data_IF_348106658469
#
_entry.id   IF_348106658469
#
_cell.length_a   1.000
_cell.length_b   1.000
_cell.length_c   1.000
_cell.angle_alpha   90.00
_cell.angle_beta   90.00
_cell.angle_gamma   90.00
#
_symmetry.space_group_name_H-M   'P 1'
#
loop_
_entity.id
_entity.type
_entity.pdbx_description
1 polymer ?
#
# COMPACT_ATOMS: atom_id res chain seq x y z
N UNK A 1 8.92 -46.39 7.37
CA UNK A 1 7.68 -45.86 7.86
C UNK A 1 8.24 -45.57 9.37
N UNK A 2 8.10 -44.14 10.10
CA UNK A 2 7.10 -42.86 9.84
C UNK A 2 6.97 -42.51 10.87
N UNK A 3 7.39 -41.85 11.40
CA UNK A 3 7.04 -41.32 12.87
C UNK A 3 7.59 -39.77 12.81
N UNK A 4 7.74 -39.13 12.60
CA UNK A 4 8.94 -37.55 12.56
C UNK A 4 8.15 -36.81 11.39
N UNK A 5 6.93 -36.54 11.17
CA UNK A 5 6.24 -35.73 10.17
C UNK A 5 5.19 -35.20 11.06
N UNK A 6 4.84 -34.98 12.25
CA UNK A 6 3.81 -34.93 12.85
C UNK A 6 4.00 -33.29 13.41
N UNK A 7 4.88 -32.82 13.37
CA UNK A 7 4.84 -31.11 14.29
C UNK A 7 5.61 -30.21 13.47
N UNK A 8 5.14 -29.77 12.19
CA UNK A 8 5.20 -28.53 11.78
C UNK A 8 4.47 -27.44 11.50
N UNK A 9 3.07 -27.95 11.67
CA UNK A 9 2.12 -26.98 11.54
C UNK A 9 2.48 -25.75 11.96
N UNK A 10 3.33 -25.05 11.42
CA UNK A 10 2.92 -23.35 11.46
C UNK A 10 2.17 -23.22 10.69
N UNK A 11 0.90 -23.18 10.95
CA UNK A 11 -0.52 -22.09 10.35
C UNK A 11 0.04 -21.69 9.15
N UNK A 12 0.91 -21.30 8.26
CA UNK A 12 0.97 -20.56 7.22
C UNK A 12 -0.22 -19.55 7.19
N UNK A 13 -0.55 -18.78 7.48
CA UNK A 13 -1.70 -17.66 7.01
C UNK A 13 -2.01 -17.55 5.84
N UNK A 14 -3.21 -17.80 5.70
CA UNK A 14 -4.14 -18.13 4.20
C UNK A 14 -3.29 -17.16 3.34
N UNK A 15 -3.18 -17.29 2.15
CA UNK A 15 -2.78 -16.10 1.17
C UNK A 15 -3.86 -15.28 1.12
N UNK A 16 -4.98 -15.79 1.26
CA UNK A 16 -5.97 -14.62 1.60
C UNK A 16 -6.08 -13.63 2.23
N UNK A 17 -5.62 -14.32 3.68
CA UNK A 17 -5.17 -13.24 4.93
C UNK A 17 -4.39 -12.40 4.83
N UNK A 18 -3.32 -12.98 4.10
CA UNK A 18 -2.46 -12.23 4.52
C UNK A 18 -2.08 -10.95 3.26
N UNK A 19 -2.80 -11.26 2.21
CA UNK A 19 -2.91 -10.02 1.19
C UNK A 19 -4.44 -8.92 1.72
N UNK A 20 -5.47 -9.79 2.16
CA UNK A 20 -6.50 -8.71 3.10
C UNK A 20 -5.64 -7.94 3.92
N UNK A 21 -4.77 -8.49 5.00
CA UNK A 21 -3.83 -7.65 6.03
C UNK A 21 -2.85 -7.03 5.41
N UNK A 22 -2.71 -6.92 4.05
CA UNK A 22 -1.42 -6.10 3.14
C UNK A 22 -2.17 -5.18 3.01
N UNK A 23 -4.04 -5.44 2.52
CA UNK A 23 -4.46 -4.31 1.65
C UNK A 23 -4.96 -3.56 2.69
N UNK A 24 -5.67 -3.96 3.90
CA UNK A 24 -6.06 -2.88 5.16
C UNK A 24 -4.39 -2.12 5.89
N UNK A 25 -3.22 -2.41 5.98
CA UNK A 25 -2.25 -1.54 5.90
C UNK A 25 -1.92 -0.64 5.05
N UNK A 26 -2.02 -0.71 3.64
CA UNK A 26 -2.07 0.30 2.79
C UNK A 26 -3.37 1.20 2.55
N UNK A 27 -4.33 0.68 2.72
CA UNK A 27 -5.43 1.63 3.27
C UNK A 27 -5.80 2.38 4.33
N UNK A 28 -4.38 2.32 5.39
CA UNK A 28 -4.45 2.87 6.35
C UNK A 28 -3.19 4.11 5.93
N UNK A 29 -2.34 4.20 5.14
CA UNK A 29 -1.19 4.74 5.03
C UNK A 29 -2.00 5.71 3.79
N UNK A 30 -2.81 5.23 3.20
CA UNK A 30 -3.63 6.27 2.48
C UNK A 30 -4.26 7.25 2.56
N UNK A 31 -5.21 6.70 4.15
CA UNK A 31 -5.30 7.64 5.19
C UNK A 31 -4.82 8.45 5.76
N UNK A 32 -3.76 8.02 5.91
CA UNK A 32 -2.82 9.27 6.78
C UNK A 32 -2.38 10.29 5.81
N UNK A 33 -1.75 9.55 4.41
CA UNK A 33 -1.44 10.96 3.26
C UNK A 33 -2.37 12.10 2.99
N UNK A 34 -3.97 11.59 3.23
CA UNK A 34 -5.07 12.16 2.83
C UNK A 34 -5.12 13.11 3.86
N UNK A 35 -5.13 12.69 5.47
CA UNK A 35 -5.14 13.93 6.70
C UNK A 35 -3.65 14.79 6.50
N UNK A 36 -2.42 13.90 5.94
CA UNK A 36 -1.37 15.07 6.02
C UNK A 36 -1.97 16.09 4.94
N UNK A 37 -2.37 15.91 3.71
CA UNK A 37 -2.80 16.99 2.51
C UNK A 37 -3.82 17.83 3.28
N UNK A 38 -4.70 17.16 4.29
CA UNK A 38 -5.63 18.43 4.20
C UNK A 38 -5.05 19.47 5.35
N UNK A 39 -4.47 19.01 6.42
CA UNK A 39 -3.63 19.75 7.01
C UNK A 39 -2.69 20.38 6.34
N UNK A 40 -2.15 20.54 5.20
CA UNK A 40 -1.80 21.21 4.41
C UNK A 40 -2.51 22.77 4.64
N UNK A 41 -1.84 23.82 4.09
CA UNK A 41 -2.32 25.29 3.60
C UNK A 41 -3.39 25.20 2.36
N UNK A 42 -4.04 25.59 2.22
CA UNK A 42 -4.98 25.72 1.00
C UNK A 42 -3.95 25.90 -0.59
N UNK A 43 -3.57 26.82 -0.53
CA UNK A 43 -2.27 27.04 -1.49
C UNK A 43 -1.64 26.10 -2.02
N UNK A 44 -1.06 25.03 -0.67
CA UNK A 44 -0.34 23.69 -1.14
C UNK A 44 -1.49 22.34 -0.92
N UNK A 45 -2.20 22.64 -0.60
CA UNK A 45 -3.16 21.33 -0.52
C UNK A 45 -3.76 20.71 -2.44
N UNK A 46 -4.19 21.74 -2.79
CA UNK A 46 -4.17 21.70 -4.52
C UNK A 46 -3.20 20.86 -5.30
N UNK A 47 -2.29 21.60 -4.95
CA UNK A 47 -0.63 21.24 -5.73
C UNK A 47 -0.43 19.80 -5.20
N UNK A 48 -0.77 19.81 -4.08
CA UNK A 48 0.41 18.60 -3.66
C UNK A 48 -1.13 17.42 -4.17
N UNK A 49 -2.71 17.01 -3.76
CA UNK A 49 -3.36 16.78 -4.38
C UNK A 49 -3.43 16.38 -6.05
N UNK A 50 -3.13 17.25 -6.86
CA UNK A 50 -2.66 16.62 -8.13
C UNK A 50 -1.46 16.22 -8.47
N UNK A 51 -0.26 16.64 -7.72
CA UNK A 51 1.16 15.98 -7.71
C UNK A 51 0.52 14.27 -7.34
N UNK A 52 0.01 13.57 -6.35
CA UNK A 52 -0.77 12.89 -6.50
C UNK A 52 -0.97 11.81 -7.44
N UNK A 53 -2.11 12.73 -7.85
CA UNK A 53 -2.86 12.00 -9.03
C UNK A 53 -2.49 12.92 -10.61
N UNK A 54 -1.56 13.05 -10.51
CA UNK A 54 -0.41 12.92 -11.49
C UNK A 54 0.36 11.49 -11.81
N UNK A 55 0.84 10.98 -10.31
CA UNK A 55 1.67 10.47 -10.11
C UNK A 55 0.82 9.16 -10.57
N UNK A 56 0.09 8.50 -9.48
CA UNK A 56 -0.51 7.25 -9.13
C UNK A 56 -1.67 7.05 -10.36
N UNK A 57 -2.04 8.27 -10.92
CA UNK A 57 -2.40 8.27 -12.16
C UNK A 57 -4.18 7.93 -12.13
N UNK A 58 -5.07 8.42 -10.32
CA UNK A 58 -6.27 8.12 -9.95
C UNK A 58 -5.86 9.12 -8.77
N UNK A 59 -7.23 9.90 -8.24
CA UNK A 59 -7.29 9.77 -7.24
C UNK A 59 -6.81 9.17 -5.58
N UNK A 60 -6.39 9.48 -4.37
CA UNK A 60 -6.22 9.08 -3.26
C UNK A 60 -7.31 8.05 -2.91
N UNK A 61 -9.01 9.03 -3.29
CA UNK A 61 -10.01 7.97 -2.97
C UNK A 61 -10.43 7.34 -3.67
N UNK A 62 -10.27 6.92 -4.75
CA UNK A 62 -10.19 5.84 -6.15
C UNK A 62 -9.22 4.74 -5.54
N UNK A 63 -8.25 5.08 -5.35
CA UNK A 63 -7.13 4.20 -5.03
C UNK A 63 -7.65 3.34 -3.89
N UNK A 64 -8.25 4.52 -3.10
CA UNK A 64 -8.82 3.44 -1.63
C UNK A 64 -9.87 2.78 -1.48
N UNK A 65 -10.86 3.10 -2.61
CA UNK A 65 -11.74 2.33 -3.19
C UNK A 65 -11.89 0.95 -3.49
N UNK A 66 -11.03 0.97 -4.54
CA UNK A 66 -10.27 -0.18 -5.36
C UNK A 66 -9.98 -1.30 -4.15
N UNK A 67 -9.00 -0.73 -3.27
CA UNK A 67 -8.39 -1.56 -2.10
C UNK A 67 -9.35 -1.86 -1.07
N UNK A 68 -10.48 -1.16 -0.97
CA UNK A 68 -11.84 -1.33 -0.13
C UNK A 68 -12.46 -3.00 -1.07
N UNK A 69 -12.82 -2.52 -2.28
CA UNK A 69 -13.17 -3.49 -3.13
C UNK A 69 -12.40 -4.89 -3.00
N UNK A 70 -11.21 -4.86 -2.93
CA UNK A 70 -10.25 -5.78 -2.88
C UNK A 70 -10.75 -6.89 -1.87
N UNK A 71 -10.71 -5.84 -0.46
CA UNK A 71 -10.63 -7.00 1.08
C UNK A 71 -11.78 -7.18 1.00
N UNK A 72 -13.14 -6.60 0.41
CA UNK A 72 -14.33 -7.36 0.75
C UNK A 72 -14.44 -8.87 -0.31
N UNK A 73 -13.62 -8.68 -1.18
CA UNK A 73 -13.69 -10.21 -2.09
C UNK A 73 -12.98 -11.03 -1.32
N UNK A 74 -11.69 -10.60 -0.70
CA UNK A 74 -11.02 -11.31 0.33
C UNK A 74 -11.65 -11.71 1.21
N UNK A 75 -12.79 -11.03 1.67
CA UNK A 75 -13.81 -11.64 2.38
C UNK A 75 -14.67 -12.11 2.66
N UNK A 76 -15.20 -12.42 1.38
CA UNK A 76 -16.30 -12.75 0.69
C UNK A 76 -15.93 -14.24 -0.05
N UNK A 77 -15.04 -14.81 -0.88
CA UNK A 77 -14.59 -15.90 -1.44
C UNK A 77 -13.02 -16.00 -1.24
N UNK A 78 -12.67 -16.97 -1.70
CA UNK A 78 -11.41 -17.73 -1.84
C UNK A 78 -10.50 -16.88 -3.07
N UNK A 79 -9.48 -16.27 -2.99
CA UNK A 79 -8.33 -15.79 -3.60
C UNK A 79 -8.73 -16.27 -5.67
N UNK A 80 -8.79 -17.53 -5.70
CA UNK A 80 -9.31 -18.43 -6.99
C UNK A 80 -10.79 -17.45 -7.62
N UNK A 81 -11.57 -16.95 -7.25
CA UNK A 81 -12.31 -16.33 -7.22
C UNK A 81 -11.88 -14.65 -8.10
N UNK A 82 -11.27 -14.41 -7.55
CA UNK A 82 -10.84 -12.88 -8.20
C UNK A 82 -10.31 -12.90 -9.32
N UNK A 83 -10.69 -12.67 -10.26
CA UNK A 83 -10.53 -12.32 -11.61
C UNK A 83 -8.74 -11.58 -11.91
N UNK A 84 -7.93 -12.49 -12.57
CA UNK A 84 -6.54 -12.53 -12.92
C UNK A 84 -6.26 -10.76 -13.56
N UNK A 85 -7.07 -10.51 -14.52
CA UNK A 85 -7.22 -8.83 -14.62
C UNK A 85 -7.00 -7.75 -13.58
N UNK A 86 -8.00 -7.71 -12.31
CA UNK A 86 -8.18 -7.28 -11.48
C UNK A 86 -7.38 -6.88 -10.64
N UNK A 87 -6.66 -8.23 -10.68
CA UNK A 87 -5.13 -8.45 -9.50
C UNK A 87 -4.19 -7.94 -10.47
N UNK A 88 -4.05 -7.68 -11.61
CA UNK A 88 -3.14 -7.09 -12.25
C UNK A 88 -3.22 -5.68 -12.22
N UNK A 89 -4.49 -5.37 -12.50
CA UNK A 89 -4.66 -3.64 -12.55
C UNK A 89 -4.48 -3.02 -11.33
N UNK A 90 -4.71 -4.31 -9.78
CA UNK A 90 -4.03 -4.04 -8.72
C UNK A 90 -3.08 -3.30 -8.31
N UNK A 91 -2.26 -4.73 -8.91
CA UNK A 91 -0.69 -4.47 -8.89
C UNK A 91 -0.14 -3.37 -9.36
N UNK A 92 -0.57 -3.22 -10.74
CA UNK A 92 -0.10 -2.07 -11.34
C UNK A 92 -0.17 -0.83 -10.44
N UNK A 93 -1.42 -0.52 -10.12
CA UNK A 93 -1.41 0.66 -9.51
C UNK A 93 -0.60 1.12 -7.88
N UNK A 94 -0.35 -0.38 -7.60
CA UNK A 94 -0.16 -0.38 -6.45
C UNK A 94 1.53 -0.38 -6.35
N UNK A 95 2.27 -0.67 -7.63
CA UNK A 95 3.40 -0.38 -8.22
C UNK A 95 3.70 1.25 -8.43
N UNK A 96 2.77 2.14 -9.29
CA UNK A 96 2.86 3.32 -9.11
C UNK A 96 2.68 4.01 -7.94
N UNK A 97 1.87 3.38 -6.79
CA UNK A 97 1.80 4.13 -5.36
C UNK A 97 3.01 4.14 -4.92
N UNK A 98 3.68 3.10 -4.82
CA UNK A 98 5.31 2.88 -4.41
C UNK A 98 6.37 3.60 -4.69
N UNK A 99 6.34 4.01 -5.88
CA UNK A 99 6.72 4.97 -6.93
C UNK A 99 6.54 6.47 -6.52
N UNK A 100 5.68 7.00 -6.61
CA UNK A 100 4.86 7.69 -5.69
C UNK A 100 5.80 7.83 -4.46
N UNK A 101 4.84 7.16 -3.10
CA UNK A 101 5.60 7.39 -2.32
C UNK A 101 6.97 7.05 -2.01
N UNK A 102 8.27 6.54 -2.35
CA UNK A 102 9.28 7.13 -3.21
C UNK A 102 9.97 8.24 -2.83
N UNK A 103 9.32 8.70 -4.06
CA UNK A 103 9.84 10.07 -4.67
C UNK A 103 9.52 11.36 -3.96
N UNK A 104 8.51 11.05 -3.59
CA UNK A 104 7.81 11.91 -1.85
C UNK A 104 9.12 12.17 -0.65
N UNK A 105 9.35 10.71 -0.60
CA UNK A 105 10.20 10.41 0.97
C UNK A 105 11.53 11.26 0.15
N UNK A 106 11.84 10.89 -1.12
CA UNK A 106 13.35 11.63 -1.16
C UNK A 106 13.31 13.00 -1.71
N UNK A 107 11.94 14.09 -2.13
CA UNK A 107 11.73 15.30 -1.95
C UNK A 107 11.92 15.99 -0.69
N UNK A 108 11.29 14.90 -0.09
CA UNK A 108 10.80 15.38 1.65
C UNK A 108 12.36 16.00 2.32
N UNK A 109 13.14 14.78 1.93
CA UNK A 109 14.64 14.74 2.16
C UNK A 109 15.14 15.95 2.14
N UNK A 110 15.11 16.71 0.61
CA UNK A 110 15.59 18.10 0.04
C UNK A 110 15.33 19.26 0.97
N UNK A 111 13.97 19.28 1.13
CA UNK A 111 13.03 20.63 2.03
C UNK A 111 13.29 21.14 3.44
N UNK A 112 13.24 19.80 4.37
CA UNK A 112 13.91 20.07 5.52
C UNK A 112 15.26 20.62 6.03
N UNK A 113 15.04 21.30 6.92
CA UNK A 113 16.42 22.10 7.31
C UNK A 113 16.71 22.10 8.85
N UNK A 114 15.32 21.38 9.42
CA UNK A 114 15.88 20.77 10.82
C UNK A 114 16.19 19.27 10.91
N UNK A 115 17.03 19.02 11.88
CA UNK A 115 17.55 17.32 11.96
C UNK A 115 16.47 16.34 12.77
N UNK A 116 15.84 16.98 13.78
CA UNK A 116 14.92 16.81 14.55
C UNK A 116 13.40 16.20 13.46
N UNK A 117 12.53 16.92 12.69
CA UNK A 117 11.53 16.88 12.19
C UNK A 117 11.94 15.61 11.12
N UNK A 118 13.51 15.81 10.29
CA UNK A 118 13.64 15.09 9.26
C UNK A 118 13.82 13.29 9.89
N UNK A 119 13.91 13.04 11.14
CA UNK A 119 14.28 11.69 11.17
C UNK A 119 13.07 11.33 11.22
N UNK A 120 12.01 11.56 11.64
CA UNK A 120 10.12 11.26 11.90
C UNK A 120 9.42 11.51 10.54
N UNK A 121 9.77 12.46 9.96
CA UNK A 121 9.43 12.35 8.36
C UNK A 121 9.69 11.29 7.36
N UNK A 122 11.40 11.11 7.73
CA UNK A 122 12.29 9.86 6.96
C UNK A 122 11.99 8.77 7.44
N UNK A 123 11.09 7.99 8.89
CA UNK A 123 10.84 7.17 9.62
C UNK A 123 9.22 6.60 8.84
N UNK A 124 8.18 7.97 8.94
CA UNK A 124 7.22 7.76 8.43
C UNK A 124 7.09 7.02 7.20
N UNK A 125 7.57 8.32 6.01
CA UNK A 125 7.84 8.12 4.81
C UNK A 125 8.27 6.70 4.31
N UNK A 126 8.89 6.32 4.72
CA UNK A 126 9.76 4.96 4.89
C UNK A 126 8.95 3.57 4.89
N UNK A 127 8.45 4.20 6.16
CA UNK A 127 7.14 2.67 6.43
C UNK A 127 6.06 2.98 5.71
N UNK A 128 5.51 3.61 5.32
CA UNK A 128 4.65 3.79 3.93
C UNK A 128 5.07 3.11 2.74
N UNK A 129 5.72 3.37 2.52
CA UNK A 129 6.28 3.01 1.35
C UNK A 129 6.87 0.98 1.41
N UNK A 130 8.04 0.73 2.44
CA UNK A 130 7.73 -0.66 2.58
C UNK A 130 6.32 -1.21 2.78
N UNK A 131 5.37 -0.92 3.18
CA UNK A 131 4.03 -1.42 3.55
C UNK A 131 3.32 -1.52 2.29
N UNK A 132 3.64 -0.46 1.54
CA UNK A 132 2.79 -0.68 -0.71
C UNK A 132 3.96 -1.93 -0.94
N UNK A 133 5.24 -1.72 -0.44
CA UNK A 133 5.90 -2.85 -1.46
C UNK A 133 5.92 -4.48 -0.94
N UNK A 134 5.19 -4.03 0.07
CA UNK A 134 4.79 -5.72 0.93
C UNK A 134 3.17 -6.09 0.04
N UNK A 135 2.66 -5.45 -0.42
CA UNK A 135 1.48 -5.50 -0.75
C UNK A 135 1.67 -5.76 -2.28
N UNK A 136 3.07 -5.26 -2.74
CA UNK A 136 3.07 -5.43 -4.25
C UNK A 136 4.01 -7.00 -4.18
N UNK A 137 4.62 -7.37 -3.29
CA UNK A 137 5.35 -8.35 -3.44
C UNK A 137 4.31 -9.91 -3.57
N UNK A 138 3.11 -9.61 -2.16
CA UNK A 138 2.28 -10.69 -2.24
C UNK A 138 1.42 -10.62 -3.52
N UNK A 139 1.13 -9.66 -4.06
CA UNK A 139 0.01 -9.52 -5.22
C UNK A 139 1.14 -10.46 -6.15
N UNK A 140 2.36 -10.07 -6.93
CA UNK A 140 2.81 -11.05 -7.63
C UNK A 140 3.29 -12.67 -7.15
N UNK A 141 3.54 -12.46 -5.60
CA UNK A 141 3.34 -14.26 -5.57
C UNK A 141 2.18 -15.15 -6.11
N UNK A 142 0.59 -14.45 -5.96
CA UNK A 142 -0.61 -15.14 -6.24
C UNK A 142 -1.17 -14.68 -8.13
N UNK A 143 -0.25 -13.77 -8.61
CA UNK A 143 -0.36 -13.88 -9.75
C UNK A 143 0.40 -14.77 -10.76
N UNK A 144 1.67 -14.90 -10.33
CA UNK A 144 2.78 -15.80 -10.62
C UNK A 144 2.08 -17.39 -11.05
#
# INVERSE_FOLDING_TARGET
MGLLDRFRGKEAARPEEELRRLVLQVMEVLRETEEIMDDLPPELRQGARRSFDESVGESIGDCRKRLEKMERKLLAGDLKDIPRPELAGLRERMSRLDDHMIRSYLSAMKLTGDRGGKKAIRASARRRADQVEELLKALERVTR
#
